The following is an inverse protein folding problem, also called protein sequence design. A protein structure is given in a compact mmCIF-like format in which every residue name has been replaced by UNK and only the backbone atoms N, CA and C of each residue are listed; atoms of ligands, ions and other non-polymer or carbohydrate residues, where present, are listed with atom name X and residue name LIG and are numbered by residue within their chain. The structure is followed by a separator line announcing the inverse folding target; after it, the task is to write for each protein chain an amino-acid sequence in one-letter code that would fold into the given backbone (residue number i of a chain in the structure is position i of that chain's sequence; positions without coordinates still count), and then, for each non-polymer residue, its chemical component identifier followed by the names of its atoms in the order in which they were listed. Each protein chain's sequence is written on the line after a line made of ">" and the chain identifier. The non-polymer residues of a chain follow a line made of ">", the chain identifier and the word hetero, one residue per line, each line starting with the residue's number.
data_IF_074679280498
#
_entry.id   IF_074679280498
#
_cell.length_a   1.000
_cell.length_b   1.000
_cell.length_c   1.000
_cell.angle_alpha   90.00
_cell.angle_beta   90.00
_cell.angle_gamma   90.00
#
_symmetry.space_group_name_H-M   'P 1'
#
loop_
_entity.id
_entity.type
_entity.pdbx_description
1 polymer ?
#
# COMPACT_ATOMS: atom_id res chain seq x y z
N UNK A 1 26.35 -15.04 22.05
CA UNK A 1 25.78 -16.13 23.06
C UNK A 1 26.33 -16.40 24.46
N UNK A 2 25.48 -16.85 25.30
CA UNK A 2 25.58 -16.53 26.86
C UNK A 2 26.55 -18.11 27.13
N UNK A 3 27.09 -18.01 28.28
CA UNK A 3 28.16 -18.53 28.84
C UNK A 3 27.45 -20.42 28.66
N UNK A 4 26.24 -20.10 28.64
CA UNK A 4 25.77 -21.90 28.46
C UNK A 4 25.44 -22.46 27.18
N UNK A 5 26.16 -21.07 26.22
CA UNK A 5 25.82 -21.70 24.85
C UNK A 5 24.37 -21.30 23.77
N UNK A 6 23.62 -20.75 24.93
CA UNK A 6 22.38 -20.47 24.26
C UNK A 6 22.56 -18.84 23.57
N UNK A 7 21.52 -18.88 22.04
CA UNK A 7 21.81 -18.12 21.05
C UNK A 7 20.79 -17.00 21.26
N UNK A 8 21.29 -15.73 21.09
CA UNK A 8 20.20 -14.33 21.08
C UNK A 8 20.22 -13.95 19.77
N UNK A 9 18.75 -13.68 19.19
CA UNK A 9 18.61 -12.43 18.29
C UNK A 9 18.64 -10.96 19.15
N UNK A 10 18.55 -9.99 18.18
CA UNK A 10 18.27 -8.83 18.38
C UNK A 10 16.91 -8.46 17.96
N UNK A 11 16.01 -8.08 18.66
CA UNK A 11 14.95 -8.19 18.12
C UNK A 11 14.35 -7.10 17.48
N UNK A 12 15.41 -5.80 17.32
CA UNK A 12 14.85 -4.98 16.17
C UNK A 12 14.97 -5.29 15.20
N UNK A 13 16.25 -6.38 14.97
CA UNK A 13 16.95 -7.08 13.90
C UNK A 13 15.31 -7.79 13.02
N UNK A 14 15.16 -8.81 13.77
CA UNK A 14 14.41 -9.70 13.54
C UNK A 14 12.97 -8.82 13.30
N UNK A 15 12.69 -8.00 13.66
CA UNK A 15 11.45 -7.03 13.45
C UNK A 15 11.53 -6.80 12.21
N UNK A 16 12.50 -5.67 11.98
CA UNK A 16 13.10 -5.35 10.31
C UNK A 16 13.06 -6.38 9.53
N UNK A 17 13.14 -7.65 9.87
CA UNK A 17 13.36 -8.68 8.96
C UNK A 17 11.97 -9.15 8.25
N UNK A 18 11.52 -9.54 9.41
CA UNK A 18 9.58 -9.74 9.26
C UNK A 18 8.96 -8.27 8.99
N UNK A 19 9.46 -7.52 8.90
CA UNK A 19 8.44 -6.15 8.31
C UNK A 19 8.01 -5.50 9.83
N UNK A 20 8.00 -6.03 10.44
CA UNK A 20 7.61 -5.94 12.28
C UNK A 20 7.79 -4.73 12.45
N UNK A 21 7.34 -3.27 12.57
CA UNK A 21 8.33 -2.92 13.06
C UNK A 21 7.69 -1.81 14.11
N UNK A 22 8.40 -1.15 15.01
CA UNK A 22 7.43 -0.03 16.26
C UNK A 22 7.56 -0.97 16.66
N UNK A 23 7.79 -2.71 17.53
CA UNK A 23 7.32 -3.16 18.73
C UNK A 23 6.06 -4.50 17.70
N UNK A 24 5.64 -3.68 16.80
CA UNK A 24 4.51 -5.41 16.21
C UNK A 24 4.61 -6.59 16.51
N UNK A 25 5.99 -7.02 16.21
CA UNK A 25 6.86 -8.06 16.12
C UNK A 25 6.02 -8.75 17.79
N UNK A 26 6.24 -7.61 19.17
CA UNK A 26 5.80 -8.50 20.18
C UNK A 26 4.48 -8.22 20.81
N UNK A 27 3.49 -7.34 19.86
CA UNK A 27 1.59 -7.13 19.79
C UNK A 27 1.77 -8.92 19.08
N UNK A 28 2.22 -9.16 18.07
CA UNK A 28 1.63 -10.15 16.72
C UNK A 28 2.14 -11.30 17.46
N UNK A 29 3.14 -11.75 18.36
CA UNK A 29 3.43 -12.20 19.19
C UNK A 29 3.95 -12.29 20.82
N UNK A 30 3.13 -12.26 21.59
CA UNK A 30 2.60 -11.96 22.75
C UNK A 30 3.35 -12.92 23.89
N UNK A 31 3.49 -14.11 23.38
CA UNK A 31 4.15 -15.23 24.22
C UNK A 31 5.78 -15.83 23.89
N UNK A 32 6.09 -14.60 23.19
CA UNK A 32 7.50 -15.07 22.44
C UNK A 32 8.76 -13.92 23.69
N UNK A 33 9.28 -14.66 24.32
CA UNK A 33 10.24 -14.62 25.05
C UNK A 33 11.31 -13.61 24.70
N UNK A 34 11.60 -12.56 26.01
CA UNK A 34 12.34 -11.24 25.19
C UNK A 34 12.87 -10.89 26.99
N UNK A 35 13.82 -10.36 26.43
CA UNK A 35 14.71 -9.52 27.47
C UNK A 35 15.19 -8.56 27.23
N UNK A 36 15.61 -7.01 28.06
CA UNK A 36 16.24 -6.27 27.77
C UNK A 36 17.68 -6.50 27.57
N UNK A 37 18.57 -6.13 26.78
CA UNK A 37 20.36 -6.34 27.05
C UNK A 37 20.81 -6.12 28.20
N UNK A 38 21.37 -6.90 29.09
CA UNK A 38 22.26 -6.20 30.15
C UNK A 38 23.45 -5.76 29.46
N UNK A 39 24.50 -4.90 30.71
CA UNK A 39 25.52 -4.46 30.34
C UNK A 39 26.50 -5.19 29.86
N UNK A 40 26.58 -6.53 30.30
CA UNK A 40 27.11 -7.53 29.86
C UNK A 40 27.04 -8.04 28.57
N UNK A 41 25.68 -8.40 28.27
CA UNK A 41 24.96 -8.30 26.37
C UNK A 41 25.58 -7.46 25.42
N UNK A 42 25.20 -6.06 26.04
CA UNK A 42 25.57 -5.47 25.53
C UNK A 42 27.47 -5.05 24.82
N UNK A 43 27.97 -5.30 25.88
CA UNK A 43 29.85 -5.34 25.74
C UNK A 43 29.71 -6.25 24.98
N UNK A 44 29.57 -7.73 25.00
CA UNK A 44 29.28 -8.85 23.70
C UNK A 44 29.02 -8.32 22.53
N UNK A 45 27.97 -7.66 22.81
CA UNK A 45 27.24 -7.19 20.87
C UNK A 45 28.47 -5.75 20.34
N UNK A 46 29.40 -5.07 21.16
CA UNK A 46 30.15 -4.22 20.78
C UNK A 46 31.56 -4.64 20.13
N UNK A 47 31.87 -6.20 21.22
CA UNK A 47 32.97 -7.10 20.46
C UNK A 47 32.83 -7.60 19.40
N UNK A 48 31.70 -7.88 19.10
CA UNK A 48 31.10 -8.55 17.53
C UNK A 48 30.61 -7.81 16.38
N UNK A 49 29.93 -6.65 17.10
CA UNK A 49 29.65 -5.45 15.94
C UNK A 49 30.56 -4.31 15.07
N UNK A 50 31.27 -4.23 16.32
CA UNK A 50 32.23 -3.19 16.44
C UNK A 50 31.69 -1.67 15.84
N UNK A 51 30.57 -1.61 16.68
CA UNK A 51 29.75 -0.30 17.34
C UNK A 51 29.50 -0.04 18.00
N UNK A 52 30.03 1.02 18.71
CA UNK A 52 29.51 1.79 20.17
C UNK A 52 27.89 2.25 20.40
N UNK A 53 27.55 2.37 18.87
CA UNK A 53 25.95 2.43 19.12
C UNK A 53 24.73 2.01 19.97
N UNK A 54 25.91 0.62 20.45
CA UNK A 54 24.56 -0.69 21.49
C UNK A 54 24.87 -0.07 22.90
N UNK A 55 25.69 0.52 23.29
CA UNK A 55 25.99 0.85 24.89
C UNK A 55 24.97 1.44 25.39
N UNK A 56 24.02 2.42 24.28
CA UNK A 56 23.30 3.70 24.79
C UNK A 56 21.59 3.24 24.66
N UNK A 57 21.34 2.22 24.37
CA UNK A 57 20.54 1.89 23.34
C UNK A 57 19.87 0.76 24.30
N UNK A 58 18.26 1.28 24.59
CA UNK A 58 17.61 -0.05 25.01
C UNK A 58 17.60 -1.10 24.06
N UNK A 59 18.66 -2.51 23.99
CA UNK A 59 17.82 -3.72 23.20
C UNK A 59 17.36 -4.52 23.80
N UNK A 60 16.58 -5.51 23.14
CA UNK A 60 15.35 -6.41 23.24
C UNK A 60 16.16 -7.49 22.76
N UNK A 61 16.57 -8.41 23.44
CA UNK A 61 17.02 -10.16 22.90
C UNK A 61 15.94 -10.99 22.92
N UNK A 62 15.85 -11.90 21.98
CA UNK A 62 15.01 -12.78 21.91
C UNK A 62 15.71 -14.08 21.54
N UNK A 63 15.05 -15.02 21.96
CA UNK A 63 16.08 -16.08 22.14
C UNK A 63 15.85 -17.09 20.42
N UNK A 64 16.92 -17.55 19.75
CA UNK A 64 17.35 -17.63 18.60
C UNK A 64 16.41 -19.00 18.81
N UNK A 65 16.43 -20.06 19.47
CA UNK A 65 15.46 -21.19 18.98
C UNK A 65 13.84 -20.73 18.78
N UNK A 66 13.52 -19.95 19.16
CA UNK A 66 12.29 -18.99 19.59
C UNK A 66 11.87 -18.73 18.29
N UNK A 67 12.46 -17.74 17.61
CA UNK A 67 12.95 -16.85 16.47
C UNK A 67 12.94 -18.20 14.96
N UNK A 68 14.09 -19.16 15.13
CA UNK A 68 13.55 -20.17 14.04
C UNK A 68 13.09 -21.00 14.11
N UNK A 69 12.36 -21.81 14.85
CA UNK A 69 10.57 -22.02 14.80
C UNK A 69 9.82 -20.99 14.42
N UNK A 70 9.38 -19.89 14.52
CA UNK A 70 8.84 -19.23 13.97
C UNK A 70 9.02 -18.93 12.56
N UNK A 71 10.32 -18.41 11.70
CA UNK A 71 10.59 -18.94 10.37
C UNK A 71 10.10 -19.58 9.79
N UNK A 72 10.45 -21.21 10.50
CA UNK A 72 9.82 -22.21 9.90
C UNK A 72 8.41 -22.86 9.98
N UNK A 73 7.50 -21.53 10.22
CA UNK A 73 6.22 -21.85 10.08
C UNK A 73 5.19 -22.50 11.39
N UNK A 74 6.21 -22.56 12.67
CA UNK A 74 5.36 -22.55 13.53
C UNK A 74 4.70 -21.72 14.42
N UNK A 75 4.95 -20.78 13.93
CA UNK A 75 4.35 -19.36 14.68
C UNK A 75 2.79 -19.42 15.50
N UNK A 76 1.75 -20.27 15.35
CA UNK A 76 1.00 -20.68 16.07
C UNK A 76 1.39 -20.30 17.35
N UNK A 77 2.12 -20.87 18.02
CA UNK A 77 2.34 -21.33 19.69
C UNK A 77 2.79 -19.86 20.44
N UNK A 78 3.38 -19.07 19.10
CA UNK A 78 3.47 -18.08 19.94
C UNK A 78 2.66 -16.61 19.84
N UNK A 79 1.49 -16.74 18.65
CA UNK A 79 0.61 -15.94 18.65
C UNK A 79 -0.57 -16.49 19.60
N UNK A 80 -1.41 -15.31 20.66
CA UNK A 80 -2.14 -15.81 21.73
C UNK A 80 -3.32 -16.47 20.95
N UNK A 81 -3.88 -17.34 21.62
CA UNK A 81 -5.12 -17.90 20.73
C UNK A 81 -6.15 -17.24 21.88
N UNK A 82 -6.78 -16.40 20.66
CA UNK A 82 -8.00 -15.62 20.67
C UNK A 82 -7.51 -14.28 21.62
N UNK A 83 -8.00 -13.58 20.66
CA UNK A 83 -8.46 -12.05 21.00
C UNK A 83 -8.30 -11.14 19.88
N UNK A 84 -8.74 -10.85 18.80
CA UNK A 84 -8.90 -9.86 18.35
C UNK A 84 -10.12 -9.01 17.92
N UNK A 85 -10.81 -8.27 19.14
CA UNK A 85 -11.72 -6.96 18.78
C UNK A 85 -10.63 -6.02 17.68
N UNK A 86 -11.52 -5.87 16.78
CA UNK A 86 -11.19 -4.97 16.30
C UNK A 86 -11.61 -3.44 16.92
N UNK A 87 -10.67 -2.79 16.74
CA UNK A 87 -11.02 -1.32 17.73
C UNK A 87 -11.09 -0.30 16.50
N UNK A 88 -12.10 0.04 16.40
CA UNK A 88 -12.96 1.02 15.47
C UNK A 88 -11.97 2.59 15.68
N UNK A 89 -11.80 2.78 14.67
CA UNK A 89 -11.13 4.26 14.46
C UNK A 89 -11.88 5.55 14.99
N UNK A 90 -11.89 6.25 15.90
CA UNK A 90 -12.29 7.13 16.09
C UNK A 90 -12.47 7.93 15.28
N UNK A 91 -12.94 9.20 14.32
CA UNK A 91 -13.08 9.86 13.71
C UNK A 91 -13.31 11.06 14.51
N UNK A 92 -12.37 11.92 14.78
CA UNK A 92 -12.87 13.38 15.56
C UNK A 92 -12.96 14.45 14.65
N UNK A 93 -14.54 14.57 14.24
CA UNK A 93 -14.65 15.57 13.48
C UNK A 93 -14.39 16.59 14.30
N UNK A 94 -13.64 17.66 13.21
CA UNK A 94 -13.91 19.24 13.03
C UNK A 94 -14.46 19.93 12.53
N UNK A 95 -15.65 20.22 11.99
CA UNK A 95 -16.23 21.27 11.45
C UNK A 95 -15.98 22.78 11.95
N UNK A 96 -15.50 23.35 10.65
CA UNK A 96 -15.90 24.82 10.92
C UNK A 96 -14.90 25.95 9.87
N UNK A 97 -15.22 26.50 8.81
CA UNK A 97 -16.82 27.37 8.83
C UNK A 97 -16.73 27.95 7.28
N UNK A 98 -17.83 28.50 6.34
CA UNK A 98 -18.46 28.70 5.75
C UNK A 98 -18.39 30.54 4.61
N UNK A 99 -18.13 30.39 3.41
CA UNK A 99 -18.62 31.76 2.48
C UNK A 99 -17.36 32.43 2.13
N UNK A 100 -17.68 33.84 1.39
CA UNK A 100 -18.08 33.20 0.12
C UNK A 100 -16.94 33.83 -1.03
N UNK A 101 -17.86 33.99 -2.57
CA UNK A 101 -17.97 34.86 -3.31
C UNK A 101 -15.74 35.09 -3.92
N UNK A 102 -15.37 35.57 -5.00
CA UNK A 102 -16.28 35.83 -6.81
C UNK A 102 -15.84 35.23 -7.57
N UNK A 103 -16.24 34.87 -9.20
CA UNK A 103 -15.35 34.85 -10.65
C UNK A 103 -15.17 35.65 -11.12
N UNK A 104 -13.88 35.59 -11.13
CA UNK A 104 -13.29 36.26 -12.31
C UNK A 104 -12.73 35.37 -13.65
N UNK A 105 -14.14 35.24 -14.68
CA UNK A 105 -13.65 34.69 -16.20
C UNK A 105 -12.81 35.46 -17.02
N UNK A 106 -11.67 35.70 -17.74
CA UNK A 106 -11.75 35.97 -18.72
C UNK A 106 -10.66 35.27 -20.09
N UNK A 107 -11.56 35.05 -21.87
CA UNK A 107 -10.89 34.30 -22.46
C UNK A 107 -9.73 34.60 -22.63
N UNK A 108 -9.31 34.02 -23.84
CA UNK A 108 -8.19 34.40 -25.05
C UNK A 108 -7.15 34.02 -24.71
N UNK A 109 -6.49 32.92 -25.29
CA UNK A 109 -5.17 32.26 -25.67
C UNK A 109 -5.47 32.27 -27.23
N UNK A 110 -5.04 33.76 -27.76
CA UNK A 110 -4.54 33.84 -29.12
C UNK A 110 -3.54 32.63 -29.54
N UNK A 111 -3.77 32.35 -30.77
CA UNK A 111 -3.28 30.78 -31.59
C UNK A 111 -1.42 31.78 -31.76
N UNK A 112 -0.37 31.27 -31.89
CA UNK A 112 0.49 31.43 -32.87
C UNK A 112 1.49 30.04 -32.06
N UNK A 113 2.12 29.42 -33.44
CA UNK A 113 3.15 28.98 -34.12
C UNK A 113 3.84 27.78 -33.33
N UNK A 114 3.88 27.10 -34.39
CA UNK A 114 4.79 26.08 -34.21
C UNK A 114 4.77 24.57 -33.90
N UNK A 115 4.15 23.76 -34.67
CA UNK A 115 4.60 22.54 -34.45
C UNK A 115 4.15 21.39 -34.01
N UNK A 116 3.00 20.74 -33.72
CA UNK A 116 2.76 19.37 -32.97
C UNK A 116 2.04 18.53 -33.64
N UNK A 117 3.40 17.60 -33.48
CA UNK A 117 3.26 16.45 -34.28
C UNK A 117 2.51 15.43 -33.10
N UNK A 118 1.48 14.68 -33.25
CA UNK A 118 0.22 13.80 -32.01
C UNK A 118 -0.80 14.80 -31.22
N UNK A 119 -1.55 15.52 -31.96
CA UNK A 119 -2.73 16.39 -31.37
C UNK A 119 -3.86 15.49 -31.87
N UNK A 120 -4.41 14.46 -31.34
CA UNK A 120 -5.44 13.90 -31.34
C UNK A 120 -6.96 15.37 -32.28
N UNK A 121 -7.14 14.68 -33.45
CA UNK A 121 -7.89 15.50 -34.20
C UNK A 121 -9.30 15.68 -33.49
N UNK A 122 -9.78 16.84 -33.08
CA UNK A 122 -11.39 16.44 -32.02
C UNK A 122 -12.35 15.92 -33.21
N UNK A 123 -12.22 14.81 -32.75
CA UNK A 123 -14.01 14.18 -33.31
C UNK A 123 -15.03 14.65 -32.57
N UNK A 124 -15.75 15.48 -33.19
CA UNK A 124 -16.99 16.30 -33.17
C UNK A 124 -18.25 15.26 -32.80
N UNK A 125 -18.16 14.48 -31.86
CA UNK A 125 -19.14 13.49 -31.55
C UNK A 125 -20.02 14.89 -30.96
N UNK A 126 -21.20 14.73 -31.28
CA UNK A 126 -22.27 15.75 -30.53
C UNK A 126 -22.29 14.91 -29.09
N UNK A 127 -22.55 16.28 -28.13
CA UNK A 127 -22.25 15.83 -26.81
C UNK A 127 -23.67 15.08 -26.46
N UNK A 128 -23.83 14.21 -26.26
CA UNK A 128 -25.04 13.77 -25.49
C UNK A 128 -25.21 14.60 -24.28
N UNK A 129 -26.23 15.07 -24.34
CA UNK A 129 -27.33 16.22 -23.59
C UNK A 129 -27.87 15.13 -22.46
N UNK A 130 -27.52 13.85 -21.66
CA UNK A 130 -28.10 12.99 -20.62
C UNK A 130 -27.89 14.00 -19.61
N UNK A 131 -28.95 14.65 -19.14
CA UNK A 131 -29.29 15.49 -18.03
C UNK A 131 -29.17 14.88 -16.94
N UNK A 132 -28.02 13.47 -16.65
CA UNK A 132 -28.01 12.71 -15.32
C UNK A 132 -26.78 13.32 -14.75
N UNK A 133 -26.88 13.42 -12.82
CA UNK A 133 -25.56 13.20 -11.94
C UNK A 133 -24.53 12.55 -12.69
N UNK A 134 -23.82 12.54 -13.24
CA UNK A 134 -22.30 12.28 -13.44
C UNK A 134 -21.53 12.17 -12.16
N UNK A 135 -21.75 11.02 -11.20
CA UNK A 135 -20.95 11.68 -10.02
C UNK A 135 -19.21 11.85 -10.66
N UNK A 136 -19.13 12.68 -10.14
CA UNK A 136 -17.66 12.64 -10.28
C UNK A 136 -16.35 11.23 -10.34
N UNK A 137 -16.13 10.81 -11.39
CA UNK A 137 -15.23 9.70 -11.69
C UNK A 137 -13.97 10.13 -10.32
N UNK A 138 -14.27 9.73 -9.07
CA UNK A 138 -13.20 9.59 -8.24
C UNK A 138 -11.51 8.41 -8.66
N UNK A 139 -10.77 9.77 -9.82
CA UNK A 139 -9.15 9.16 -10.35
C UNK A 139 -8.95 10.09 -9.81
N UNK A 140 -8.94 10.20 -8.39
CA UNK A 140 -7.47 10.42 -7.28
C UNK A 140 -6.74 9.76 -7.10
N UNK A 141 -5.47 9.01 -8.20
CA UNK A 141 -4.70 8.35 -8.01
C UNK A 141 -3.71 8.69 -7.27
N UNK A 142 -3.80 7.88 -5.36
CA UNK A 142 -2.92 8.35 -4.46
C UNK A 142 -1.71 7.24 -5.08
N UNK A 143 -0.69 7.88 -5.22
CA UNK A 143 0.53 6.63 -5.40
C UNK A 143 1.05 6.05 -3.68
N UNK A 144 0.17 6.26 -2.62
CA UNK A 144 0.42 6.15 -1.48
C UNK A 144 -1.05 4.74 -0.83
N UNK A 145 -1.72 4.73 -2.33
CA UNK A 145 -2.67 3.72 -2.01
C UNK A 145 -2.06 2.08 -2.31
N UNK A 146 -1.36 1.60 -0.91
CA UNK A 146 -0.46 0.63 -1.58
C UNK A 146 -1.29 -0.83 -1.88
N UNK A 147 -2.94 -0.82 -1.38
CA UNK A 147 -3.57 -1.74 -1.98
C UNK A 147 -4.24 -1.50 -3.64
N UNK A 148 -4.55 -0.65 -3.68
CA UNK A 148 -4.64 -0.85 -4.89
C UNK A 148 -3.27 -0.58 -6.20
N UNK A 149 -2.05 -0.27 -5.50
CA UNK A 149 -0.95 -0.16 -6.24
C UNK A 149 -0.70 -1.91 -6.58
N UNK A 150 -0.83 -2.72 -5.26
CA UNK A 150 -0.95 -4.20 -5.34
C UNK A 150 -2.10 -5.12 -6.62
N UNK A 151 -3.25 -4.08 -6.19
CA UNK A 151 -4.14 -5.02 -7.30
C UNK A 151 -4.19 -4.89 -8.28
N UNK A 152 -3.47 -3.53 -9.15
CA UNK A 152 -2.88 -3.29 -10.48
C UNK A 152 -1.67 -4.17 -11.03
N UNK A 153 -0.47 -4.18 -10.17
CA UNK A 153 0.14 -5.58 -10.21
C UNK A 153 -0.04 -6.69 -10.19
N UNK A 154 -0.87 -7.85 -9.51
CA UNK A 154 -1.45 -8.57 -9.53
C UNK A 154 -2.26 -9.06 -10.82
N UNK A 155 -3.17 -7.67 -11.49
CA UNK A 155 -3.88 -7.76 -12.54
C UNK A 155 -3.04 -7.85 -13.61
N UNK A 156 -1.71 -6.86 -13.70
CA UNK A 156 -0.62 -7.38 -15.09
C UNK A 156 0.40 -8.43 -14.84
N UNK A 157 0.23 -9.42 -13.92
CA UNK A 157 0.86 -10.45 -14.16
C UNK A 157 -0.66 -11.62 -14.19
N UNK A 158 -1.70 -11.24 -14.96
CA UNK A 158 -2.73 -11.82 -15.37
C UNK A 158 -2.33 -12.65 -16.70
N UNK A 159 -2.42 -13.47 -17.23
CA UNK A 159 -2.26 -14.24 -19.07
C UNK A 159 -3.51 -13.05 -19.95
N UNK A 160 -2.66 -12.36 -20.45
CA UNK A 160 -3.77 -12.34 -21.49
C UNK A 160 -4.62 -12.54 -22.85
N UNK A 161 -6.16 -12.92 -22.59
CA UNK A 161 -7.09 -13.74 -23.01
C UNK A 161 -7.75 -12.72 -24.24
N UNK A 162 -7.19 -11.77 -25.16
CA UNK A 162 -7.91 -11.09 -25.93
C UNK A 162 -9.32 -11.95 -26.92
N UNK A 163 -10.18 -10.96 -26.44
CA UNK A 163 -11.98 -12.08 -27.30
C UNK A 163 -12.43 -10.70 -28.72
N UNK A 164 -12.40 -10.93 -29.38
CA UNK A 164 -12.80 -9.85 -30.50
C UNK A 164 -14.51 -9.57 -29.88
N UNK A 165 -14.76 -8.49 -29.91
CA UNK A 165 -15.88 -7.64 -29.94
C UNK A 165 -16.22 -6.91 -30.61
N UNK A 166 -17.80 -7.02 -31.36
CA UNK A 166 -18.48 -6.61 -32.51
C UNK A 166 -19.87 -5.59 -32.33
N UNK A 167 -19.49 -4.23 -32.11
CA UNK A 167 -21.07 -3.53 -31.61
C UNK A 167 -21.71 -2.90 -32.96
N UNK A 168 -22.66 -3.33 -32.64
CA UNK A 168 -23.80 -2.73 -34.18
C UNK A 168 -25.13 -2.49 -33.37
N UNK A 169 -25.51 -1.37 -32.74
CA UNK A 169 -26.61 -0.69 -32.06
C UNK A 169 -26.59 0.60 -32.25
N UNK A 170 -28.36 0.58 -32.46
CA UNK A 170 -29.00 1.78 -33.16
C UNK A 170 -29.79 1.98 -32.15
N UNK A 171 -30.15 3.61 -31.53
CA UNK A 171 -30.44 4.18 -30.32
C UNK A 171 -31.03 5.65 -30.61
N UNK A 172 -32.08 5.73 -30.68
CA UNK A 172 -32.83 7.46 -31.00
C UNK A 172 -32.27 7.48 -32.53
N UNK A 173 -31.88 6.76 -33.51
CA UNK A 173 -31.44 7.00 -34.58
C UNK A 173 -29.95 7.26 -34.93
N UNK A 174 -29.17 7.33 -33.99
CA UNK A 174 -28.26 7.48 -33.36
C UNK A 174 -26.86 5.96 -33.53
N UNK A 175 -26.39 5.61 -34.30
CA UNK A 175 -25.95 4.29 -35.12
C UNK A 175 -24.32 3.69 -33.93
N UNK A 176 -23.72 3.07 -33.32
CA UNK A 176 -22.53 3.02 -32.53
C UNK A 176 -22.55 1.92 -33.46
N UNK A 177 -21.26 1.91 -34.20
CA UNK A 177 -20.84 0.44 -35.04
C UNK A 177 -19.16 0.16 -34.41
N UNK A 178 -19.14 -0.52 -33.91
CA UNK A 178 -17.42 -0.78 -33.82
C UNK A 178 -16.74 -1.76 -33.80
N UNK A 179 -15.32 -2.27 -33.71
CA UNK A 179 -14.77 -3.47 -33.51
C UNK A 179 -13.71 -3.50 -32.79
N UNK A 180 -13.05 -4.19 -31.89
CA UNK A 180 -11.77 -3.61 -31.06
C UNK A 180 -12.43 -5.48 -30.32
N UNK A 181 -10.89 -5.33 -29.74
CA UNK A 181 -10.39 -6.89 -28.46
C UNK A 181 -10.38 -6.41 -27.35
N UNK A 182 -10.99 -7.61 -26.37
CA UNK A 182 -11.25 -7.32 -24.96
C UNK A 182 -10.59 -8.03 -24.42
N UNK A 183 -9.55 -7.61 -23.13
CA UNK A 183 -9.34 -9.19 -22.29
C UNK A 183 -10.06 -9.36 -21.38
N UNK A 184 -10.94 -10.48 -21.39
CA UNK A 184 -11.79 -11.34 -20.85
C UNK A 184 -11.23 -11.36 -19.44
N UNK A 185 -10.02 -11.54 -19.10
CA UNK A 185 -8.73 -11.96 -17.43
C UNK A 185 -9.18 -10.07 -16.71
N UNK A 186 -9.53 -9.15 -17.42
CA UNK A 186 -9.22 -8.00 -17.11
C UNK A 186 -9.88 -8.00 -15.93
N UNK A 187 -10.01 -7.71 -14.54
CA UNK A 187 -10.49 -6.81 -13.05
C UNK A 187 -10.58 -5.77 -12.71
#
# INVERSE_FOLDING_TARGET
>A
MDDSGERYYIGSEIGAYLRLHRGTLYKKYPVLWRKVATVEDKEKLRQIALSQAFMHTNIMLVKAHEIDELLSGQEEKYRAAGSTPALPRVDSGVAKGNKPNLPVGWMGQQVSSGSHHLESVPCSCPLAHARGRVKPRELAYSAEDLEQAKRVAENGEQPEELVPIRLDMELDGVKLRDTFCYNKMKS
#
